data_IF_930463619303
#
_entry.id   IF_930463619303
#
_cell.length_a   1.000
_cell.length_b   1.000
_cell.length_c   1.000
_cell.angle_alpha   90.00
_cell.angle_beta   90.00
_cell.angle_gamma   90.00
#
_symmetry.space_group_name_H-M   'P 1'
#
loop_
_entity.id
_entity.type
_entity.pdbx_description
1 polymer ?
#
# COMPACT_ATOMS: atom_id res chain seq x y z
N UNK A 1 1.36 -15.83 -12.73
CA UNK A 1 0.08 -16.06 -12.25
C UNK A 1 -0.22 -14.79 -11.09
N UNK A 2 0.69 -14.88 -10.10
CA UNK A 2 0.12 -14.10 -8.80
C UNK A 2 0.38 -12.53 -9.05
N UNK A 3 1.17 -12.06 -10.12
CA UNK A 3 1.40 -10.51 -10.40
C UNK A 3 -0.17 -10.28 -11.63
N UNK A 4 -0.63 -11.32 -11.89
CA UNK A 4 -1.18 -10.88 -13.53
C UNK A 4 -2.77 -10.30 -12.22
N UNK A 5 -3.22 -11.24 -11.34
CA UNK A 5 -4.28 -10.96 -10.33
C UNK A 5 -3.96 -9.42 -9.44
N UNK A 6 -2.81 -9.63 -9.10
CA UNK A 6 -2.17 -7.97 -9.01
C UNK A 6 -2.57 -6.86 -10.17
N UNK A 7 -3.14 -6.56 -10.74
CA UNK A 7 -3.54 -6.06 -11.67
C UNK A 7 -4.77 -5.44 -11.14
N UNK A 8 -5.50 -6.50 -10.88
CA UNK A 8 -7.39 -6.84 -10.45
C UNK A 8 -7.70 -6.36 -9.47
N UNK A 9 -6.69 -6.74 -8.45
CA UNK A 9 -6.75 -6.57 -6.84
C UNK A 9 -6.67 -4.81 -6.82
N UNK A 10 -5.68 -4.48 -7.60
CA UNK A 10 -5.44 -2.93 -6.96
C UNK A 10 -6.39 -1.71 -7.60
N UNK A 11 -6.61 -2.33 -8.88
CA UNK A 11 -7.61 -1.41 -9.67
C UNK A 11 -8.77 -1.59 -8.93
N UNK A 12 -9.17 -2.84 -8.50
CA UNK A 12 -10.54 -2.81 -7.69
C UNK A 12 -10.60 -2.24 -6.69
N UNK A 13 -9.40 -1.96 -5.71
CA UNK A 13 -8.58 -1.34 -4.50
C UNK A 13 -9.18 0.42 -5.12
N UNK A 14 -8.18 0.61 -5.80
CA UNK A 14 -8.38 2.29 -6.42
C UNK A 14 -10.22 2.47 -6.66
N UNK A 15 -10.48 1.62 -6.93
CA UNK A 15 -12.28 2.12 -7.36
C UNK A 15 -12.41 2.03 -6.07
N UNK A 16 -11.94 1.33 -5.45
CA UNK A 16 -13.22 1.15 -4.22
C UNK A 16 -12.52 2.18 -3.07
N UNK A 17 -11.72 2.65 -3.32
CA UNK A 17 -11.07 4.03 -2.52
C UNK A 17 -11.52 5.31 -2.89
N UNK A 18 -11.70 5.14 -4.42
CA UNK A 18 -12.27 6.06 -4.96
C UNK A 18 -14.13 6.58 -4.80
N UNK A 19 -14.52 5.58 -4.74
CA UNK A 19 -15.96 5.37 -4.21
C UNK A 19 -16.24 6.02 -2.89
N UNK A 20 -15.95 5.51 -2.35
CA UNK A 20 -16.12 5.04 -0.97
C UNK A 20 -15.55 6.67 -0.29
N UNK A 21 -14.68 7.55 -0.77
CA UNK A 21 -14.68 8.94 -0.60
C UNK A 21 -13.75 9.69 -1.89
N UNK A 22 -14.54 9.58 -2.65
CA UNK A 22 -14.33 10.39 -3.64
C UNK A 22 -13.67 12.17 -3.58
N UNK A 23 -14.44 12.69 -2.70
CA UNK A 23 -14.08 14.21 -2.53
C UNK A 23 -13.09 14.62 -1.47
N UNK A 24 -12.44 13.79 -1.15
CA UNK A 24 -10.98 13.22 0.06
C UNK A 24 -9.85 13.46 -1.64
N UNK A 25 -9.08 14.41 -1.17
CA UNK A 25 -7.38 14.42 -2.16
C UNK A 25 -6.72 13.46 -1.20
N UNK A 26 -6.53 12.98 -0.72
CA UNK A 26 -5.72 11.64 0.08
C UNK A 26 -6.36 10.63 -0.96
N UNK A 27 -7.67 10.02 -0.97
CA UNK A 27 -8.35 9.22 -1.39
C UNK A 27 -8.20 9.18 -3.10
N UNK A 28 -8.06 10.58 -3.84
CA UNK A 28 -7.91 10.58 -5.22
C UNK A 28 -6.45 9.93 -5.52
N UNK A 29 -5.17 10.38 -4.60
CA UNK A 29 -3.93 10.21 -4.91
C UNK A 29 -3.35 8.77 -4.75
N UNK A 30 -4.36 8.25 -3.45
CA UNK A 30 -3.80 6.93 -3.15
C UNK A 30 -4.29 5.87 -4.37
N UNK A 31 -5.44 6.21 -4.89
CA UNK A 31 -6.42 5.64 -6.38
C UNK A 31 -5.19 5.91 -7.23
N UNK A 32 -4.44 6.97 -7.51
CA UNK A 32 -3.31 7.11 -8.88
C UNK A 32 -2.90 6.20 -8.67
N UNK A 33 -2.09 5.97 -7.14
CA UNK A 33 -0.46 5.69 -7.03
C UNK A 33 -1.21 3.80 -6.91
N UNK A 34 -2.16 3.51 -6.55
CA UNK A 34 -2.97 2.09 -6.60
C UNK A 34 -2.84 1.62 -8.13
N UNK A 35 -3.71 2.59 -8.96
CA UNK A 35 -3.45 2.56 -10.18
C UNK A 35 -2.09 2.30 -11.43
N UNK A 36 -1.26 3.59 -11.10
CA UNK A 36 0.10 3.18 -11.64
C UNK A 36 1.13 1.95 -11.12
N UNK A 37 1.29 1.18 -9.90
CA UNK A 37 1.88 0.40 -9.18
C UNK A 37 0.70 -0.53 -9.71
N UNK A 38 -0.68 -1.07 -10.34
CA UNK A 38 -0.97 -2.13 -10.84
C UNK A 38 -0.54 -2.22 -12.03
N UNK A 39 -0.33 -0.92 -13.12
CA UNK A 39 0.12 -0.96 -14.56
C UNK A 39 1.58 -1.26 -14.43
N UNK A 40 2.53 -1.10 -13.34
CA UNK A 40 3.97 -1.34 -13.59
C UNK A 40 3.66 -3.02 -13.15
N UNK A 41 3.00 -3.47 -11.51
CA UNK A 41 3.06 -5.09 -11.65
C UNK A 41 2.54 -5.77 -12.16
N UNK A 42 1.29 -5.25 -12.56
CA UNK A 42 0.64 -6.08 -12.89
C UNK A 42 0.91 -6.30 -14.82
N UNK A 43 1.31 -4.85 -15.45
CA UNK A 43 1.68 -5.30 -16.67
C UNK A 43 3.02 -5.89 -16.94
N UNK A 44 4.20 -5.36 -16.29
CA UNK A 44 5.42 -5.97 -16.70
C UNK A 44 5.80 -6.67 -15.89
N UNK A 45 6.01 -7.14 -14.93
CA UNK A 45 5.91 -8.10 -14.09
C UNK A 45 4.85 -9.12 -13.77
N UNK A 46 3.85 -9.20 -14.83
CA UNK A 46 2.62 -9.79 -14.62
C UNK A 46 2.25 -10.48 -16.09
N UNK A 47 1.77 -9.95 -16.36
CA UNK A 47 1.21 -10.05 -17.61
C UNK A 47 1.86 -10.06 -19.25
N UNK A 48 3.04 -9.54 -18.98
CA UNK A 48 3.82 -9.42 -19.88
C UNK A 48 4.71 -10.73 -20.07
N UNK A 49 4.59 -11.48 -18.67
CA UNK A 49 5.70 -12.81 -18.43
C UNK A 49 4.89 -13.93 -18.95
N UNK A 50 3.77 -13.41 -19.03
CA UNK A 50 2.40 -14.26 -19.68
C UNK A 50 2.12 -14.70 -20.81
N UNK A 51 2.50 -13.61 -21.62
CA UNK A 51 1.70 -13.29 -22.27
C UNK A 51 2.16 -14.14 -24.26
N UNK A 52 1.44 -14.92 -24.81
CA UNK A 52 2.08 -15.78 -25.48
C UNK A 52 2.75 -14.89 -26.91
N UNK A 53 2.50 -13.76 -26.93
CA UNK A 53 2.85 -12.88 -28.37
C UNK A 53 4.33 -11.79 -27.61
N UNK A 54 5.47 -12.12 -28.35
CA UNK A 54 6.48 -11.09 -27.57
C UNK A 54 6.21 -9.48 -28.40
N UNK A 55 5.24 -9.46 -29.09
CA UNK A 55 4.82 -8.05 -29.58
C UNK A 55 3.80 -7.80 -28.01
N UNK A 56 2.89 -8.57 -28.00
CA UNK A 56 1.75 -8.01 -26.59
C UNK A 56 2.59 -7.56 -25.09
N UNK A 57 3.89 -9.23 -24.92
CA UNK A 57 4.64 -8.82 -24.08
C UNK A 57 5.43 -7.46 -23.76
N UNK A 58 5.99 -7.15 -24.97
CA UNK A 58 6.49 -5.98 -25.25
C UNK A 58 6.34 -4.62 -24.88
N UNK A 59 4.53 -4.55 -25.43
CA UNK A 59 3.92 -3.39 -25.13
C UNK A 59 3.26 -3.08 -24.08
N UNK A 60 2.84 -4.10 -23.06
CA UNK A 60 2.63 -4.47 -21.74
C UNK A 60 3.92 -3.98 -20.37
N UNK A 61 5.24 -4.20 -21.16
CA UNK A 61 6.43 -3.80 -20.17
C UNK A 61 6.86 -2.77 -20.49
N UNK A 62 6.31 -2.09 -22.27
CA UNK A 62 6.51 -0.62 -22.19
C UNK A 62 5.41 -0.16 -21.37
N UNK A 63 4.35 -0.72 -21.09
CA UNK A 63 3.25 0.26 -20.40
C UNK A 63 3.62 -0.21 -19.19
N UNK A 64 4.01 -0.75 -18.52
CA UNK A 64 4.52 -0.88 -16.77
C UNK A 64 5.43 -0.12 -16.83
N UNK A 65 6.68 0.30 -17.50
CA UNK A 65 7.64 0.55 -17.19
C UNK A 65 7.31 2.46 -17.45
N UNK A 66 6.16 2.51 -18.35
CA UNK A 66 5.60 3.98 -18.13
C UNK A 66 5.04 4.32 -16.94
N UNK A 67 4.00 3.51 -16.31
CA UNK A 67 3.32 3.57 -15.18
C UNK A 67 4.08 3.65 -14.29
N UNK A 68 6.04 2.97 -14.21
CA UNK A 68 6.65 3.21 -13.05
C UNK A 68 7.74 4.23 -13.13
N UNK A 69 7.72 5.02 -14.53
CA UNK A 69 8.10 6.46 -14.54
C UNK A 69 7.31 7.25 -13.77
N UNK A 70 6.09 7.20 -13.60
CA UNK A 70 4.90 8.22 -13.43
C UNK A 70 5.12 8.31 -11.94
N UNK A 71 5.33 7.36 -11.56
CA UNK A 71 4.70 7.02 -10.02
C UNK A 71 5.18 7.28 -9.00
N UNK A 72 6.35 8.12 -9.05
CA UNK A 72 7.44 9.17 -8.27
C UNK A 72 6.45 10.00 -7.54
N UNK A 73 6.31 10.65 -9.18
CA UNK A 73 5.25 12.13 -9.03
C UNK A 73 3.96 11.90 -8.33
N UNK A 74 2.92 10.41 -8.46
CA UNK A 74 1.73 10.12 -7.64
C UNK A 74 2.16 9.87 -6.33
N UNK A 75 3.10 9.09 -5.95
CA UNK A 75 3.48 9.06 -4.40
C UNK A 75 4.13 10.34 -3.25
N UNK A 76 4.27 10.99 -4.21
CA UNK A 76 5.14 12.02 -3.48
C UNK A 76 3.82 13.09 -2.98
N UNK A 77 3.12 12.85 -4.02
CA UNK A 77 1.68 13.73 -3.70
C UNK A 77 0.88 13.28 -3.20
N UNK A 78 0.69 11.53 -2.69
CA UNK A 78 0.07 10.84 -1.98
C UNK A 78 0.44 10.84 -0.48
N UNK A 79 1.61 11.36 -0.34
CA UNK A 79 2.44 11.50 1.11
C UNK A 79 2.94 12.79 1.42
N UNK A 80 2.23 14.19 0.65
CA UNK A 80 1.87 15.48 0.77
C UNK A 80 0.70 15.62 1.62
N UNK A 81 -0.28 14.51 1.11
CA UNK A 81 -1.89 14.75 1.57
C UNK A 81 -1.75 13.79 2.73
N UNK A 82 -0.82 12.33 3.13
CA UNK A 82 -1.56 11.09 4.09
C UNK A 82 -0.26 11.54 5.47
N UNK A 83 0.81 12.24 5.24
CA UNK A 83 1.55 12.59 6.40
C UNK A 83 1.43 13.86 7.06
N UNK A 84 1.34 14.50 8.26
CA UNK A 84 1.83 15.99 9.12
C UNK A 84 3.35 15.73 9.22
N UNK A 85 3.97 16.32 8.23
CA UNK A 85 5.38 16.41 8.53
C UNK A 85 5.89 17.81 7.45
N UNK A 86 6.90 17.97 7.73
CA UNK A 86 7.72 19.28 7.48
C UNK A 86 8.45 18.95 5.57
N UNK A 87 8.58 18.04 6.04
CA UNK A 87 9.66 17.17 4.83
C UNK A 87 8.95 16.63 3.81
N UNK A 88 7.41 16.57 3.75
CA UNK A 88 6.63 16.23 2.55
C UNK A 88 5.69 17.65 2.18
N UNK A 89 5.78 18.47 3.16
CA UNK A 89 4.87 20.00 2.78
C UNK A 89 4.87 20.42 1.56
N UNK A 90 6.38 20.73 1.07
CA UNK A 90 6.12 20.79 -0.34
C UNK A 90 5.08 20.19 -1.21
N UNK A 91 4.82 19.06 -1.30
CA UNK A 91 4.10 18.03 -2.09
C UNK A 91 2.56 18.42 -1.83
N UNK A 92 2.01 19.55 -0.76
CA UNK A 92 0.73 19.38 -0.92
C UNK A 92 0.52 20.88 -1.49
N UNK A 93 1.77 21.57 -2.46
CA UNK A 93 1.40 22.68 -3.01
C UNK A 93 1.10 22.56 -4.42
N UNK A 94 -0.63 22.97 -4.77
CA UNK A 94 -0.94 22.54 -6.39
C UNK A 94 0.06 22.22 -7.57
N UNK A 95 0.59 23.37 -7.37
CA UNK A 95 1.49 24.14 -8.43
C UNK A 95 2.73 23.28 -8.58
N UNK A 96 3.79 22.74 -7.36
CA UNK A 96 4.28 21.65 -6.76
C UNK A 96 3.75 20.40 -8.04
N UNK A 97 2.74 19.90 -7.31
CA UNK A 97 1.95 18.74 -7.79
C UNK A 97 1.92 18.81 -8.99
N UNK A 98 0.90 19.87 -9.82
CA UNK A 98 0.97 20.07 -11.26
C UNK A 98 2.17 19.60 -11.85
N UNK A 99 3.62 20.67 -11.04
CA UNK A 99 4.79 20.33 -12.09
C UNK A 99 5.25 18.86 -12.46
N UNK A 100 5.29 17.82 -11.12
CA UNK A 100 5.75 16.93 -10.63
C UNK A 100 4.86 15.77 -11.96
N UNK A 101 3.31 16.46 -11.84
CA UNK A 101 2.56 15.46 -12.75
C UNK A 101 2.75 15.88 -14.39
N UNK A 102 3.63 17.04 -14.57
CA UNK A 102 3.71 16.88 -15.78
C UNK A 102 5.26 16.63 -16.43
N UNK A 103 5.87 16.59 -15.52
CA UNK A 103 7.30 15.58 -15.58
C UNK A 103 7.52 14.31 -15.31
N UNK A 104 5.87 13.89 -14.85
CA UNK A 104 6.12 12.31 -14.80
C UNK A 104 5.08 11.85 -16.56
N UNK A 105 4.50 12.72 -16.71
CA UNK A 105 3.98 12.71 -18.31
C UNK A 105 4.89 12.60 -19.11
N UNK A 106 6.00 13.62 -18.78
CA UNK A 106 6.96 13.61 -19.54
C UNK A 106 8.03 12.50 -19.78
N UNK A 107 7.74 12.13 -18.88
CA UNK A 107 8.84 11.08 -17.93
C UNK A 107 8.50 9.06 -18.62
N UNK A 108 6.95 9.68 -18.69
CA UNK A 108 6.19 8.71 -18.81
C UNK A 108 6.05 8.24 -21.15
N UNK A 109 5.48 9.27 -21.14
CA UNK A 109 5.85 9.88 -22.76
C UNK A 109 7.03 9.65 -23.20
N UNK A 110 8.18 9.26 -22.97
CA UNK A 110 9.64 9.30 -23.02
C UNK A 110 9.64 7.78 -23.16
N UNK A 111 9.67 7.20 -22.33
CA UNK A 111 9.31 5.79 -22.20
C UNK A 111 8.44 5.26 -23.40
N UNK A 112 7.03 5.36 -23.23
CA UNK A 112 6.42 4.75 -24.75
C UNK A 112 7.12 5.41 -26.37
N UNK A 113 7.68 6.80 -26.59
CA UNK A 113 8.41 7.05 -27.68
C UNK A 113 9.49 6.50 -28.04
N UNK A 114 10.33 6.01 -26.61
CA UNK A 114 11.56 5.22 -27.11
C UNK A 114 11.66 3.84 -26.27
N UNK A 115 11.26 3.33 -26.21
CA UNK A 115 11.07 2.29 -24.93
C UNK A 115 12.54 1.19 -24.69
N UNK A 116 13.59 1.33 -26.00
CA UNK A 116 14.49 0.56 -26.00
C UNK A 116 15.81 1.61 -25.09
N UNK A 117 15.69 2.50 -24.97
CA UNK A 117 16.20 3.34 -23.82
C UNK A 117 16.56 2.80 -22.14
N UNK A 118 14.85 2.29 -22.01
CA UNK A 118 14.26 2.06 -20.70
C UNK A 118 14.50 0.39 -20.49
N UNK A 119 14.30 -0.64 -21.71
CA UNK A 119 14.03 -1.67 -21.34
C UNK A 119 15.19 -2.59 -22.59
N UNK A 120 15.91 -3.51 -22.41
CA UNK A 120 16.67 -4.34 -23.28
C UNK A 120 15.30 -5.13 -24.35
N UNK A 121 16.02 -5.57 -25.21
CA UNK A 121 14.78 -7.02 -25.87
C UNK A 121 14.35 -7.87 -25.38
N UNK A 122 13.39 -8.73 -25.27
CA UNK A 122 13.00 -9.63 -24.73
C UNK A 122 13.74 -11.02 -24.84
N UNK A 123 13.87 -11.92 -23.48
CA UNK A 123 14.69 -12.77 -23.33
C UNK A 123 13.66 -14.03 -23.04
N UNK A 124 13.74 -14.98 -22.85
CA UNK A 124 13.27 -16.58 -21.93
C UNK A 124 14.32 -16.60 -20.52
N UNK A 125 13.65 -16.48 -19.33
CA UNK A 125 14.33 -16.90 -18.40
C UNK A 125 14.13 -18.63 -17.83
N UNK A 126 13.22 -19.15 -18.66
CA UNK A 126 13.02 -20.65 -18.46
C UNK A 126 11.93 -20.78 -17.23
N UNK A 127 11.84 -19.94 -16.35
CA UNK A 127 10.50 -19.82 -15.12
C UNK A 127 9.40 -18.90 -16.01
N UNK A 128 9.40 -18.16 -16.84
CA UNK A 128 8.48 -17.50 -17.47
C UNK A 128 8.32 -17.18 -19.34
N UNK A 129 7.53 -16.85 -20.26
CA UNK A 129 7.75 -16.49 -21.42
C UNK A 129 8.24 -15.38 -22.08
N UNK A 130 8.01 -14.31 -21.51
CA UNK A 130 8.72 -13.51 -21.74
C UNK A 130 9.29 -12.63 -20.36
N UNK A 131 10.54 -11.48 -20.78
CA UNK A 131 10.81 -11.08 -19.51
C UNK A 131 12.04 -9.97 -20.68
N UNK A 132 12.67 -8.75 -19.31
CA UNK A 132 13.22 -8.07 -20.07
C UNK A 132 14.24 -7.52 -19.08
N UNK A 133 14.97 -6.62 -19.19
CA UNK A 133 16.39 -6.33 -18.52
C UNK A 133 15.99 -4.34 -17.86
N UNK A 134 16.08 -3.88 -17.34
CA UNK A 134 16.09 -2.40 -17.36
C UNK A 134 17.72 -2.06 -18.06
N UNK A 135 17.40 -1.27 -19.39
CA UNK A 135 18.63 -0.72 -19.96
C UNK A 135 18.81 0.80 -18.84
N UNK A 136 20.07 1.48 -19.57
CA UNK A 136 20.42 2.93 -18.59
C UNK A 136 19.16 3.89 -18.05
N UNK A 137 18.25 3.96 -19.16
CA UNK A 137 17.11 4.85 -18.81
C UNK A 137 15.82 4.05 -17.18
N UNK A 138 15.88 2.61 -17.79
CA UNK A 138 15.09 2.09 -16.94
C UNK A 138 15.40 2.01 -15.42
N UNK A 139 17.42 1.89 -15.46
CA UNK A 139 18.25 1.82 -14.18
C UNK A 139 18.04 3.04 -13.25
N UNK A 140 18.07 4.11 -13.76
CA UNK A 140 17.33 5.58 -13.58
C UNK A 140 15.80 5.30 -13.02
N UNK A 141 14.68 4.91 -13.98
CA UNK A 141 13.71 5.28 -13.57
C UNK A 141 13.13 4.60 -12.08
N UNK A 142 13.64 2.95 -12.20
CA UNK A 142 13.59 2.14 -10.87
C UNK A 142 14.14 2.45 -9.66
N UNK A 143 15.42 3.49 -10.21
CA UNK A 143 16.29 3.83 -8.69
C UNK A 143 15.54 5.04 -8.04
N UNK A 144 14.81 5.76 -8.99
CA UNK A 144 13.62 7.09 -8.26
C UNK A 144 12.69 6.46 -7.63
N UNK A 145 11.89 5.77 -7.94
CA UNK A 145 10.76 4.82 -7.73
C UNK A 145 11.40 4.60 -6.23
N UNK A 146 12.52 3.20 -6.29
CA UNK A 146 13.36 3.06 -4.93
C UNK A 146 14.04 4.44 -3.99
N UNK A 147 14.36 5.65 -3.87
CA UNK A 147 14.47 6.37 -3.54
C UNK A 147 12.99 7.06 -3.18
N UNK A 148 12.16 7.01 -4.03
CA UNK A 148 10.73 8.04 -3.22
C UNK A 148 10.51 7.29 -2.44
N UNK A 149 10.57 5.78 -2.20
CA UNK A 149 10.28 4.74 -1.31
C UNK A 149 10.45 4.43 -0.25
N UNK A 150 11.97 4.63 -0.14
CA UNK A 150 12.84 5.02 0.64
C UNK A 150 12.52 6.02 1.41
N UNK A 151 12.11 7.18 0.70
CA UNK A 151 11.75 8.58 1.38
C UNK A 151 10.14 8.49 2.22
N UNK A 152 9.67 7.25 1.41
CA UNK A 152 8.00 7.72 2.12
C UNK A 152 8.73 7.23 3.63
N UNK A 153 8.52 5.77 4.00
CA UNK A 153 8.96 5.00 4.44
C UNK A 153 9.77 5.94 6.13
N UNK A 154 10.90 6.43 5.25
CA UNK A 154 11.64 8.01 6.28
C UNK A 154 10.47 8.71 6.68
N UNK A 155 9.78 9.67 6.59
CA UNK A 155 8.57 10.62 6.09
C UNK A 155 7.71 10.23 7.22
N UNK A 156 7.38 8.59 6.76
CA UNK A 156 6.21 7.75 8.00
C UNK A 156 6.93 7.37 8.91
N UNK A 157 8.05 7.11 9.13
CA UNK A 157 9.04 7.01 10.50
C UNK A 157 9.44 8.22 11.56
N UNK A 158 9.58 9.37 10.61
CA UNK A 158 9.58 10.51 11.33
C UNK A 158 8.61 11.55 11.91
N UNK A 159 7.46 10.94 11.37
CA UNK A 159 6.19 11.91 11.54
C UNK A 159 6.11 11.45 12.72
N UNK A 160 5.80 9.70 12.71
CA UNK A 160 5.40 8.98 14.13
C UNK A 160 6.54 9.37 15.56
N UNK A 161 8.07 9.78 14.81
CA UNK A 161 8.63 10.16 15.85
C UNK A 161 8.32 11.54 16.24
N UNK A 162 7.72 12.19 15.72
CA UNK A 162 8.02 13.74 15.95
C UNK A 162 6.40 13.69 16.72
N UNK A 163 5.13 12.99 16.52
CA UNK A 163 3.94 13.24 17.12
C UNK A 163 3.96 12.67 18.15
N UNK A 164 2.62 13.20 19.09
CA UNK A 164 2.50 12.94 20.96
C UNK A 164 2.19 11.50 20.67
N UNK A 165 2.93 10.74 21.54
CA UNK A 165 1.70 9.02 21.65
C UNK A 165 0.56 9.21 22.04
N UNK A 166 -0.01 8.52 21.24
CA UNK A 166 -1.20 8.43 21.17
C UNK A 166 -2.40 9.68 20.51
N UNK A 167 -1.74 11.01 20.19
CA UNK A 167 -1.96 11.34 18.88
C UNK A 167 -2.30 10.35 17.61
N UNK A 168 -3.85 10.90 16.58
CA UNK A 168 -4.38 10.48 16.20
C UNK A 168 -3.30 10.18 14.77
N UNK A 169 -2.63 11.51 14.46
CA UNK A 169 -1.54 11.91 13.62
C UNK A 169 -0.11 10.36 13.45
N UNK A 170 0.29 9.86 15.31
CA UNK A 170 0.69 9.38 15.13
C UNK A 170 0.44 7.87 14.55
N UNK A 171 -0.78 7.22 14.70
CA UNK A 171 -1.30 6.31 14.75
C UNK A 171 -1.37 5.89 13.19
N UNK A 172 -2.13 7.11 12.25
CA UNK A 172 -2.04 7.19 11.30
C UNK A 172 -0.04 7.12 10.61
N UNK A 173 0.49 7.49 11.16
CA UNK A 173 1.99 7.65 10.51
C UNK A 173 2.31 6.02 10.82
N UNK A 174 1.91 5.72 12.01
CA UNK A 174 2.42 4.38 12.16
C UNK A 174 1.84 3.30 11.01
N UNK A 175 0.39 3.28 10.61
CA UNK A 175 -0.49 2.41 10.00
C UNK A 175 0.31 2.80 8.56
N UNK A 176 0.97 4.01 8.56
CA UNK A 176 1.24 4.08 6.95
C UNK A 176 2.78 3.07 7.06
N UNK A 177 3.76 3.59 7.78
CA UNK A 177 4.64 2.57 8.29
C UNK A 177 4.48 1.05 7.91
N UNK A 178 3.65 0.49 8.92
CA UNK A 178 3.13 -0.70 8.63
C UNK A 178 2.65 -0.90 7.39
N UNK A 179 1.39 -0.67 7.10
CA UNK A 179 1.05 -0.91 5.46
C UNK A 179 2.39 -0.55 3.94
N UNK A 180 2.56 0.80 4.02
CA UNK A 180 3.56 0.57 3.15
C UNK A 180 5.13 0.21 2.82
N UNK A 181 5.40 0.16 4.27
CA UNK A 181 6.96 0.50 4.87
C UNK A 181 7.45 -1.02 4.48
N UNK A 182 6.76 -1.88 4.59
CA UNK A 182 7.34 -3.55 4.13
C UNK A 182 7.48 -3.21 2.38
N UNK A 183 6.60 -2.47 2.14
CA UNK A 183 7.00 -2.82 0.53
C UNK A 183 7.86 -1.94 -0.16
N UNK A 184 7.87 -0.53 0.89
CA UNK A 184 8.75 0.19 0.34
C UNK A 184 10.17 -0.10 0.77
N UNK A 185 10.50 -0.80 1.89
CA UNK A 185 11.66 -1.18 2.09
C UNK A 185 11.96 -1.92 1.04
N UNK A 186 11.03 -3.18 0.89
CA UNK A 186 11.38 -4.04 -0.33
C UNK A 186 11.90 -3.39 -1.71
N UNK A 187 11.73 -2.54 -1.71
CA UNK A 187 11.28 -2.02 -3.51
C UNK A 187 12.59 -0.98 -3.29
N UNK A 188 12.77 -0.50 -2.14
CA UNK A 188 14.08 0.35 -2.06
C UNK A 188 15.36 -0.13 -1.86
N UNK A 189 15.62 -1.47 -1.25
CA UNK A 189 16.75 -2.49 -1.32
C UNK A 189 16.87 -2.95 -2.37
N UNK A 190 15.31 -4.04 -3.30
CA UNK A 190 15.46 -4.23 -4.50
C UNK A 190 15.90 -3.70 -5.54
N UNK A 191 15.42 -2.45 -5.56
CA UNK A 191 15.47 -1.64 -7.08
C UNK A 191 16.72 -0.59 -6.95
N UNK A 192 17.41 -0.48 -5.51
CA UNK A 192 19.01 0.20 -5.28
C UNK A 192 19.73 -0.81 -6.13
N UNK A 193 19.55 -1.88 -5.23
CA UNK A 193 20.84 -2.90 -5.36
C UNK A 193 20.94 -3.43 -6.95
N UNK A 194 19.52 -3.55 -8.09
CA UNK A 194 19.39 -3.76 -9.30
C UNK A 194 20.05 -4.74 -9.62
N UNK A 195 21.49 -3.16 -10.08
CA UNK A 195 22.97 -3.33 -10.78
C UNK A 195 23.44 -4.63 -10.69
N UNK A 196 23.37 -4.83 -9.21
CA UNK A 196 24.29 -5.88 -8.54
C UNK A 196 23.71 -7.31 -8.41
N UNK A 197 22.25 -7.15 -8.24
CA UNK A 197 21.76 -8.74 -7.89
C UNK A 197 20.63 -9.20 -8.98
N UNK A 198 20.89 -8.32 -9.99
CA UNK A 198 20.38 -8.93 -11.36
C UNK A 198 20.71 -9.71 -12.01
N UNK A 199 22.51 -9.92 -12.44
CA UNK A 199 23.78 -10.39 -12.99
C UNK A 199 23.23 -12.21 -11.97
N UNK A 200 22.94 -12.11 -11.02
CA UNK A 200 22.82 -13.58 -10.09
C UNK A 200 21.20 -14.10 -10.45
N UNK A 201 21.43 -15.43 -10.97
CA UNK A 201 20.27 -15.82 -11.50
C UNK A 201 19.32 -15.80 -10.05
N UNK A 202 19.36 -16.36 -9.23
CA UNK A 202 18.20 -17.06 -8.05
C UNK A 202 18.23 -15.52 -7.09
N UNK A 203 19.10 -14.07 -7.45
CA UNK A 203 18.19 -12.93 -6.92
C UNK A 203 17.38 -11.92 -7.98
N UNK A 204 18.05 -11.97 -9.28
CA UNK A 204 17.71 -11.16 -10.42
C UNK A 204 16.32 -12.04 -10.79
N UNK A 205 16.16 -13.06 -10.72
CA UNK A 205 15.01 -14.03 -11.69
C UNK A 205 14.07 -14.63 -10.37
N UNK A 206 13.95 -14.70 -9.44
CA UNK A 206 13.39 -15.35 -8.66
C UNK A 206 12.79 -14.44 -7.55
N UNK A 207 13.73 -13.41 -6.80
CA UNK A 207 13.74 -12.48 -6.02
C UNK A 207 12.62 -11.43 -6.38
N UNK A 208 13.91 -10.63 -7.45
CA UNK A 208 12.69 -8.97 -8.28
C UNK A 208 11.57 -9.59 -8.64
N UNK A 209 11.26 -10.41 -9.18
CA UNK A 209 9.77 -10.50 -10.01
C UNK A 209 8.89 -11.81 -9.50
N UNK A 210 8.97 -12.83 -9.11
CA UNK A 210 7.95 -13.96 -8.20
C UNK A 210 7.86 -12.45 -6.49
N UNK A 211 9.05 -12.31 -6.13
CA UNK A 211 9.50 -11.55 -4.77
C UNK A 211 8.45 -10.26 -4.54
N UNK A 212 8.36 -9.52 -5.69
CA UNK A 212 7.85 -8.27 -5.45
C UNK A 212 6.06 -8.52 -5.46
N UNK A 213 6.00 -10.06 -6.59
CA UNK A 213 4.75 -10.15 -6.52
C UNK A 213 3.73 -10.40 -5.43
N UNK A 214 4.57 -10.77 -4.40
CA UNK A 214 4.35 -11.65 -3.11
C UNK A 214 4.36 -10.27 -2.23
N UNK A 215 5.00 -9.05 -2.28
CA UNK A 215 5.25 -8.47 -1.47
C UNK A 215 4.01 -7.38 -1.51
N UNK A 216 3.86 -7.42 -3.03
CA UNK A 216 2.49 -6.55 -3.34
C UNK A 216 1.26 -6.91 -2.92
N UNK A 217 0.82 -8.01 -2.82
CA UNK A 217 -0.32 -9.14 -2.30
C UNK A 217 -0.75 -8.68 -1.00
N UNK A 218 0.69 -9.13 -0.31
CA UNK A 218 0.87 -8.45 1.30
C UNK A 218 0.43 -7.18 1.48
N UNK A 219 0.81 -6.06 0.50
CA UNK A 219 0.45 -4.68 0.76
C UNK A 219 -0.54 -4.42 0.42
N UNK A 220 -1.42 -5.28 -0.64
CA UNK A 220 -2.92 -5.03 -0.88
C UNK A 220 -3.96 -5.01 0.09
N UNK A 221 -3.58 -6.89 0.78
CA UNK A 221 -4.53 -6.99 1.66
C UNK A 221 -3.82 -6.06 3.13
N UNK A 222 -2.93 -5.75 3.31
CA UNK A 222 -2.73 -4.69 4.97
C UNK A 222 -3.39 -3.05 4.34
N UNK A 223 -3.42 -2.70 2.98
CA UNK A 223 -4.06 -1.43 2.92
C UNK A 223 -5.19 -1.64 2.41
N UNK A 224 -5.99 -2.98 1.79
CA UNK A 224 -7.43 -3.01 2.04
C UNK A 224 -7.66 -3.32 3.71
N UNK A 225 -7.20 -4.18 4.21
CA UNK A 225 -7.45 -3.61 5.55
C UNK A 225 -7.43 -2.23 6.21
N UNK A 226 -6.56 -1.01 6.18
CA UNK A 226 -6.30 -0.12 6.46
C UNK A 226 -7.81 0.76 6.17
N UNK A 227 -7.74 0.64 4.84
CA UNK A 227 -8.69 1.03 4.34
C UNK A 227 -10.37 0.97 4.91
N UNK A 228 -11.01 -0.68 5.33
CA UNK A 228 -11.72 -1.21 6.08
C UNK A 228 -11.70 -0.68 7.72
N UNK A 229 -10.62 -0.77 8.09
CA UNK A 229 -10.68 -0.86 9.33
C UNK A 229 -11.17 0.93 9.56
N UNK A 230 -10.45 2.22 8.74
CA UNK A 230 -11.01 3.42 8.79
C UNK A 230 -12.26 3.71 8.28
N UNK A 231 -13.37 2.41 7.61
CA UNK A 231 -14.72 2.85 7.33
C UNK A 231 -15.32 1.87 7.75
N UNK A 232 -15.50 0.96 8.56
CA UNK A 232 -16.32 -0.20 8.98
C UNK A 232 -16.06 -0.28 10.59
N UNK A 233 -17.13 -0.42 11.48
CA UNK A 233 -16.85 -0.51 12.94
C UNK A 233 -17.00 -2.12 13.42
N UNK A 234 -17.21 -2.56 12.10
CA UNK A 234 -18.07 -4.21 12.56
C UNK A 234 -16.97 -5.65 12.30
N UNK A 235 -15.95 -4.90 11.25
CA UNK A 235 -15.14 -5.88 10.34
C UNK A 235 -13.77 -6.10 10.89
N UNK A 236 -13.63 -5.56 12.10
CA UNK A 236 -12.24 -5.81 12.56
C UNK A 236 -11.85 -6.79 13.36
N UNK A 237 -12.80 -7.92 13.97
CA UNK A 237 -12.80 -8.64 14.54
C UNK A 237 -12.40 -10.37 13.76
N UNK A 238 -13.44 -9.93 12.44
CA UNK A 238 -13.83 -11.07 11.77
C UNK A 238 -12.65 -11.00 10.27
N UNK A 239 -11.93 -9.46 9.89
CA UNK A 239 -10.93 -9.30 9.78
C UNK A 239 -9.20 -9.70 10.42
N UNK A 240 -9.40 -9.82 11.54
CA UNK A 240 -8.10 -10.16 12.57
C UNK A 240 -8.03 -11.52 12.51
N UNK A 241 -9.11 -12.13 12.53
CA UNK A 241 -9.82 -14.10 12.07
C UNK A 241 -8.55 -13.80 10.40
N UNK A 242 -9.55 -13.33 9.71
CA UNK A 242 -9.26 -13.40 8.25
C UNK A 242 -8.02 -13.39 8.12
N UNK A 243 -6.99 -12.22 8.28
CA UNK A 243 -6.03 -11.82 7.85
C UNK A 243 -4.92 -12.97 9.12
N UNK A 244 -5.05 -13.01 10.02
CA UNK A 244 -4.18 -14.07 10.92
C UNK A 244 -4.16 -15.35 9.80
N UNK A 245 -5.15 -15.97 8.98
CA UNK A 245 -5.26 -17.03 8.23
C UNK A 245 -4.40 -17.05 7.06
N UNK A 246 -5.09 -15.45 6.28
CA UNK A 246 -4.30 -15.16 5.10
C UNK A 246 -2.99 -14.74 5.06
N UNK A 247 -2.96 -14.62 6.20
CA UNK A 247 -0.91 -13.52 6.36
C UNK A 247 -0.14 -15.72 6.52
N UNK A 248 -1.14 -16.15 7.24
CA UNK A 248 -0.45 -17.73 7.79
C UNK A 248 -0.71 -18.10 6.06
N UNK A 249 -1.91 -18.37 5.36
CA UNK A 249 -1.66 -19.15 4.40
C UNK A 249 -0.62 -18.30 2.79
N UNK A 250 -0.60 -16.85 2.95
CA UNK A 250 0.40 -16.14 1.93
C UNK A 250 1.88 -16.45 2.34
N UNK A 251 2.30 -16.37 3.64
CA UNK A 251 3.29 -16.59 4.00
C UNK A 251 3.88 -17.79 3.42
N UNK A 252 2.53 -19.39 3.65
CA UNK A 252 2.80 -20.79 3.47
C UNK A 252 2.99 -20.65 1.55
N UNK A 253 2.24 -20.17 1.19
CA UNK A 253 2.77 -19.78 -0.44
C UNK A 253 3.51 -19.44 -0.80
N UNK A 254 4.16 -18.35 -0.12
CA UNK A 254 5.25 -17.51 -0.74
C UNK A 254 6.71 -18.39 -0.61
N UNK A 255 6.53 -18.77 0.85
CA UNK A 255 7.71 -19.96 0.95
C UNK A 255 7.82 -20.82 0.55
N UNK A 256 6.66 -21.74 -0.14
CA UNK A 256 6.17 -22.73 -0.97
C UNK A 256 6.86 -22.43 -2.56
N UNK A 257 6.59 -21.54 -2.92
CA UNK A 257 6.84 -20.70 -4.11
C UNK A 257 8.53 -20.41 -4.00
N UNK A 258 9.01 -19.49 -3.25
CA UNK A 258 10.24 -19.59 -3.94
C UNK A 258 11.25 -20.66 -3.13
N UNK A 259 10.76 -21.53 -2.65
CA UNK A 259 11.44 -22.87 -2.37
C UNK A 259 11.34 -23.74 -3.76
N UNK A 260 10.10 -23.91 -4.13
CA UNK A 260 9.95 -25.10 -5.23
C UNK A 260 10.24 -24.89 -6.37
N UNK A 261 10.60 -23.21 -6.55
CA UNK A 261 11.54 -22.48 -7.94
C UNK A 261 12.84 -22.64 -6.96
N UNK A 262 13.04 -21.83 -6.01
CA UNK A 262 14.94 -21.54 -5.36
C UNK A 262 15.68 -23.35 -5.36
N UNK A 263 14.86 -24.03 -4.79
CA UNK A 263 15.16 -25.68 -4.83
C UNK A 263 15.72 -26.27 -6.29
N UNK A 264 14.94 -25.93 -7.18
CA UNK A 264 15.30 -26.60 -8.39
C UNK A 264 16.11 -25.77 -8.99
N UNK A 265 16.58 -24.62 -8.71
CA UNK A 265 17.00 -23.67 -9.08
C UNK A 265 18.80 -24.21 -8.81
N UNK A 266 18.93 -24.26 -7.06
CA UNK A 266 20.24 -24.49 -6.61
C UNK A 266 20.31 -25.77 -6.35
N UNK A 267 19.74 -26.44 -6.58
CA UNK A 267 19.41 -28.30 -6.35
C UNK A 267 19.62 -29.00 -7.41
N UNK A 268 20.19 -29.41 -8.53
CA UNK A 268 19.68 -30.34 -9.30
C UNK A 268 19.22 -31.99 -8.49
N UNK A 269 18.42 -31.67 -7.51
CA UNK A 269 19.01 -32.79 -6.59
C UNK A 269 17.71 -33.68 -7.55
N UNK A 270 18.00 -35.18 -8.17
CA UNK A 270 17.33 -36.01 -7.97
C UNK A 270 17.24 -37.09 -6.96
N UNK A 271 17.03 -36.56 -5.52
CA UNK A 271 17.22 -37.36 -4.47
C UNK A 271 15.94 -36.30 -3.75
N UNK A 272 15.06 -37.59 -3.38
CA UNK A 272 13.61 -36.99 -2.16
C UNK A 272 14.43 -36.73 -0.89
N UNK A 273 15.59 -37.04 -0.15
CA UNK A 273 16.57 -36.89 0.49
C UNK A 273 16.80 -35.15 1.11
N UNK A 274 16.64 -34.86 0.00
CA UNK A 274 17.21 -32.99 -0.16
C UNK A 274 15.86 -32.15 -0.20
N UNK A 275 15.65 -32.44 -1.11
CA UNK A 275 14.10 -31.87 -0.81
C UNK A 275 13.15 -31.75 0.68
N UNK A 276 13.27 -33.02 0.79
CA UNK A 276 12.92 -32.48 2.46
C UNK A 276 13.16 -32.25 3.50
N UNK A 277 15.00 -32.28 3.50
CA UNK A 277 15.99 -31.13 4.31
C UNK A 277 15.21 -29.84 4.47
N UNK A 278 15.24 -29.64 2.28
CA UNK A 278 14.96 -28.24 2.52
C UNK A 278 13.54 -27.73 3.00
N UNK A 279 12.92 -28.75 2.84
CA UNK A 279 11.52 -28.59 2.82
C UNK A 279 11.38 -28.13 4.94
N UNK A 280 12.31 -28.97 5.46
CA UNK A 280 12.35 -28.84 6.68
C UNK A 280 12.94 -27.74 7.07
N UNK A 281 14.33 -26.83 6.75
CA UNK A 281 14.83 -25.92 7.08
C UNK A 281 14.01 -24.66 6.52
N UNK A 282 13.08 -25.10 5.96
CA UNK A 282 12.08 -23.80 5.68
C UNK A 282 10.55 -23.91 6.61
N UNK A 283 9.90 -25.06 6.83
CA UNK A 283 9.61 -24.67 7.64
C UNK A 283 9.98 -24.18 9.45
N UNK A 284 10.94 -24.44 9.58
CA UNK A 284 11.87 -23.86 10.46
C UNK A 284 12.06 -22.81 10.41
N UNK A 285 12.63 -21.77 9.10
CA UNK A 285 12.60 -20.73 8.92
C UNK A 285 10.90 -19.79 8.76
N UNK A 286 10.33 -20.40 9.15
CA UNK A 286 8.84 -19.70 8.80
C UNK A 286 8.45 -19.68 10.56
N UNK A 287 8.53 -20.54 11.20
CA UNK A 287 7.96 -20.12 12.70
C UNK A 287 8.17 -18.77 13.22
N UNK A 288 10.07 -18.07 13.09
CA UNK A 288 10.09 -17.06 13.56
C UNK A 288 9.40 -15.72 12.63
N UNK A 289 9.18 -16.30 11.14
CA UNK A 289 8.65 -15.11 10.33
C UNK A 289 7.26 -14.67 10.93
N UNK A 290 6.10 -16.26 10.93
CA UNK A 290 5.09 -15.84 11.69
C UNK A 290 4.46 -15.67 13.18
N UNK A 291 6.02 -15.92 14.01
CA UNK A 291 5.94 -15.02 15.52
C UNK A 291 6.21 -13.41 15.01
N UNK A 292 6.97 -13.24 14.34
CA UNK A 292 6.90 -11.70 13.74
C UNK A 292 6.13 -11.29 13.31
N UNK A 293 5.71 -11.32 12.39
CA UNK A 293 3.82 -10.89 12.16
C UNK A 293 3.15 -11.21 12.94
N UNK A 294 2.53 -12.40 14.09
CA UNK A 294 1.93 -12.15 14.96
C UNK A 294 2.18 -10.79 15.81
N UNK A 295 3.67 -11.27 15.96
CA UNK A 295 3.64 -10.17 17.05
C UNK A 295 3.49 -8.48 16.90
N UNK A 296 4.00 -8.11 15.49
CA UNK A 296 3.52 -7.01 14.73
C UNK A 296 2.05 -6.84 14.92
N UNK A 297 0.98 -7.37 14.29
CA UNK A 297 -0.12 -7.56 14.41
C UNK A 297 -0.92 -7.57 15.44
N UNK A 298 -0.04 -7.96 16.62
CA UNK A 298 -0.69 -7.79 18.52
C UNK A 298 -0.31 -6.48 18.56
N UNK A 299 0.94 -6.09 18.91
CA UNK A 299 1.18 -4.79 18.57
C UNK A 299 0.35 -3.45 17.83
N UNK A 300 0.09 -3.75 17.00
CA UNK A 300 -1.05 -2.60 16.15
C UNK A 300 -2.01 -2.82 15.98
N UNK A 301 -2.67 -4.16 16.91
CA UNK A 301 -3.86 -4.04 17.08
C UNK A 301 -4.02 -4.62 18.73
N UNK A 302 -2.78 -3.85 19.87
CA UNK A 302 -3.10 -3.93 20.82
C UNK A 302 -4.13 -3.05 21.55
N UNK A 303 -5.48 -4.06 21.92
CA UNK A 303 -6.59 -3.09 22.52
C UNK A 303 -7.81 -3.26 21.67
N UNK A 304 -7.88 -4.53 21.08
CA UNK A 304 -8.74 -5.35 19.47
C UNK A 304 -8.93 -6.16 20.75
N UNK A 305 -9.60 -6.47 21.83
CA UNK A 305 -10.65 -7.25 22.55
C UNK A 305 -11.87 -7.71 22.39
N UNK A 306 -12.55 -8.62 22.03
CA UNK A 306 -13.78 -8.75 22.00
C UNK A 306 -14.22 -8.52 23.41
N UNK A 307 -14.50 -7.02 24.01
CA UNK A 307 -15.19 -6.41 25.13
C UNK A 307 -16.24 -5.80 24.48
N UNK A 308 -17.18 -5.80 25.64
CA UNK A 308 -18.30 -4.61 24.74
C UNK A 308 -17.89 -3.12 25.05
N UNK A 309 -16.99 -2.68 26.33
CA UNK A 309 -16.70 -1.92 26.30
C UNK A 309 -15.82 -1.50 25.36
N UNK A 310 -15.01 -1.90 24.40
CA UNK A 310 -14.49 -1.42 23.39
C UNK A 310 -14.97 -1.03 22.12
N UNK A 311 -15.93 -1.99 21.64
CA UNK A 311 -17.42 -1.92 21.04
C UNK A 311 -17.51 -0.46 20.96
N UNK A 312 -17.74 0.09 22.23
CA UNK A 312 -18.42 1.04 22.82
C UNK A 312 -17.98 2.49 22.57
N UNK A 313 -16.55 2.40 23.34
CA UNK A 313 -15.86 3.55 23.25
C UNK A 313 -15.37 3.40 21.56
N UNK A 314 -15.27 2.61 20.89
CA UNK A 314 -14.82 2.67 19.61
C UNK A 314 -15.87 3.69 18.21
N UNK A 315 -17.13 3.12 18.66
CA UNK A 315 -18.65 3.67 18.31
C UNK A 315 -18.40 5.45 18.78
N UNK A 316 -18.44 5.62 20.01
CA UNK A 316 -17.85 6.85 19.96
C UNK A 316 -17.21 7.42 19.51
N UNK A 317 -15.80 7.04 19.29
CA UNK A 317 -14.70 7.86 18.59
C UNK A 317 -14.79 8.16 17.19
N UNK A 318 -15.23 7.53 16.42
CA UNK A 318 -16.04 7.37 15.14
C UNK A 318 -17.06 8.51 14.80
N UNK A 319 -17.94 8.45 15.65
CA UNK A 319 -18.71 9.47 15.47
C UNK A 319 -18.21 10.90 16.05
N UNK A 320 -17.00 10.91 17.31
CA UNK A 320 -16.54 12.07 17.53
C UNK A 320 -15.57 12.45 16.25
N UNK A 321 -15.00 11.53 15.34
CA UNK A 321 -14.13 11.48 14.43
C UNK A 321 -15.47 12.63 13.11
N UNK A 322 -16.41 12.04 12.84
CA UNK A 322 -17.44 12.54 11.84
C UNK A 322 -17.78 13.41 12.07
N UNK A 323 -18.49 13.73 13.58
CA UNK A 323 -18.54 15.28 14.32
C UNK A 323 -17.82 16.18 13.86
N UNK A 324 -16.25 15.90 14.06
CA UNK A 324 -15.25 16.97 14.24
C UNK A 324 -14.72 17.04 12.78
N UNK A 325 -14.95 16.59 11.94
CA UNK A 325 -14.72 16.65 9.82
C UNK A 325 -16.04 17.22 9.50
N UNK A 326 -17.23 17.32 9.74
CA UNK A 326 -18.43 17.99 9.28
C UNK A 326 -18.40 19.53 9.76
N UNK A 327 -18.07 19.77 11.41
CA UNK A 327 -17.80 20.44 11.61
C UNK A 327 -16.45 21.07 11.63
N UNK A 328 -15.19 20.89 10.86
CA UNK A 328 -14.15 21.25 10.86
C UNK A 328 -14.43 22.04 9.26
N UNK A 329 -15.29 21.78 8.41
CA UNK A 329 -15.48 21.12 6.98
C UNK A 329 -16.02 22.73 6.33
N UNK A 330 -16.78 23.59 6.94
CA UNK A 330 -16.67 25.55 6.58
C UNK A 330 -16.60 26.52 7.49
N UNK A 331 -17.72 26.46 8.69
CA UNK A 331 -17.66 27.08 9.53
C UNK A 331 -17.76 26.84 11.22
N UNK A 332 -17.61 25.63 11.25
CA UNK A 332 -17.61 24.78 12.94
C UNK A 332 -19.41 24.85 13.10
N UNK A 333 -20.10 25.34 11.76
CA UNK A 333 -21.90 24.87 12.49
C UNK A 333 -22.35 24.03 11.51
N UNK A 334 -22.82 22.83 12.02
CA UNK A 334 -23.55 21.65 11.75
C UNK A 334 -24.40 22.09 10.56
N UNK A 335 -24.37 21.85 9.21
CA UNK A 335 -25.49 22.14 8.33
C UNK A 335 -26.80 21.24 8.70
N UNK A 336 -27.81 21.49 8.18
CA UNK A 336 -29.20 20.38 8.66
C UNK A 336 -28.41 19.49 7.29
N UNK A 337 -28.25 19.27 5.95
CA UNK A 337 -27.43 18.40 5.86
C UNK A 337 -26.33 17.26 6.76
N UNK A 338 -25.55 18.07 6.94
CA UNK A 338 -24.58 17.14 7.97
C UNK A 338 -25.49 16.28 9.17
N UNK A 339 -26.04 17.03 9.73
CA UNK A 339 -26.83 16.93 10.76
C UNK A 339 -27.75 15.45 10.08
N UNK A 340 -28.33 15.47 9.42
CA UNK A 340 -28.82 14.18 8.89
C UNK A 340 -27.99 13.17 8.59
N UNK A 341 -26.85 13.23 8.16
CA UNK A 341 -25.87 12.35 8.09
C UNK A 341 -25.59 11.94 9.43
N UNK A 342 -24.97 12.53 10.10
CA UNK A 342 -24.74 12.21 11.75
C UNK A 342 -25.61 11.80 12.68
N UNK A 343 -26.87 12.24 12.22
CA UNK A 343 -28.67 11.03 12.95
C UNK A 343 -28.45 9.74 12.18
N UNK A 344 -28.16 9.45 10.96
CA UNK A 344 -28.37 8.62 10.40
C UNK A 344 -26.96 7.81 11.01
N UNK A 345 -26.06 8.16 11.35
CA UNK A 345 -24.77 7.47 11.67
C UNK A 345 -24.89 7.12 12.79
N UNK A 346 -25.61 8.12 13.95
CA UNK A 346 -25.48 7.69 15.35
C UNK A 346 -26.85 6.17 15.28
N UNK A 347 -27.70 6.63 14.77
CA UNK A 347 -28.61 5.25 14.67
C UNK A 347 -27.85 3.94 14.25
N UNK A 348 -26.81 3.83 13.02
CA UNK A 348 -26.47 3.17 12.64
C UNK A 348 -25.39 2.37 14.25
N UNK A 349 -24.78 3.38 14.33
CA UNK A 349 -23.70 2.73 15.56
C UNK A 349 -24.47 2.52 16.43
N UNK A 350 -25.94 2.35 17.02
CA UNK A 350 -26.65 2.22 18.16
C UNK A 350 -26.12 2.83 19.54
N UNK A 351 -25.29 4.42 19.12
CA UNK A 351 -24.84 5.46 20.11
C UNK A 351 -26.36 5.89 20.74
N UNK A 352 -26.09 5.97 22.34
CA UNK A 352 -26.42 6.85 22.75
C UNK A 352 -27.05 8.70 22.60
N UNK A 353 -28.26 8.78 22.18
CA UNK A 353 -28.49 10.16 22.07
C UNK A 353 -27.45 11.34 22.92
N UNK A 354 -27.42 10.52 24.55
CA UNK A 354 -26.70 11.61 25.05
C UNK A 354 -25.53 11.81 25.18
N UNK A 355 -24.72 10.52 24.55
CA UNK A 355 -23.38 10.71 24.21
C UNK A 355 -22.99 11.52 22.78
N UNK A 356 -23.91 11.28 21.99
CA UNK A 356 -23.65 11.77 20.85
C UNK A 356 -24.07 13.49 21.28
N UNK A 357 -24.40 13.71 21.75
CA UNK A 357 -24.79 15.00 22.11
C UNK A 357 -23.84 16.15 22.89
N UNK A 358 -23.27 14.82 23.39
CA UNK A 358 -21.90 15.49 24.69
C UNK A 358 -20.62 15.48 23.41
N UNK A 359 -20.35 14.36 22.81
CA UNK A 359 -19.90 14.51 21.72
C UNK A 359 -19.29 15.52 20.71
N UNK A 360 -20.97 16.06 19.98
CA UNK A 360 -21.14 17.47 19.26
C UNK A 360 -20.83 18.81 19.90
N UNK A 361 -20.95 18.57 21.71
CA UNK A 361 -20.48 20.13 22.58
C UNK A 361 -19.48 20.03 22.56
N UNK A 362 -18.28 18.61 22.62
CA UNK A 362 -17.05 19.17 22.43
C UNK A 362 -16.64 19.39 21.45
N UNK A 363 -17.16 19.03 20.26
CA UNK A 363 -16.74 20.18 18.93
C UNK A 363 -17.41 21.11 18.34
N UNK A 364 -18.56 21.67 18.89
CA UNK A 364 -19.27 23.04 18.23
C UNK A 364 -19.30 24.13 19.64
N UNK A 365 -18.56 23.49 20.52
CA UNK A 365 -18.00 24.65 21.90
C UNK A 365 -17.63 26.07 21.30
N UNK A 366 -17.37 26.08 19.52
CA UNK A 366 -17.46 27.30 19.18
C UNK A 366 -18.54 28.00 19.00
N UNK A 367 -19.65 27.76 19.68
CA UNK A 367 -21.22 28.50 19.67
C UNK A 367 -20.96 30.25 20.12
N UNK A 368 -21.83 31.09 20.31
CA UNK A 368 -21.59 32.17 19.71
C UNK A 368 -21.54 32.83 20.84
N UNK A 369 -21.04 32.97 21.48
CA UNK A 369 -20.24 33.47 22.06
C UNK A 369 -19.60 34.93 22.08
N UNK A 370 -19.30 35.44 20.84
CA UNK A 370 -18.29 36.44 20.04
C UNK A 370 -18.93 37.16 19.43
N UNK A 371 -20.67 37.43 19.40
CA UNK A 371 -21.74 38.30 18.64
C UNK A 371 -22.39 39.06 19.25
N UNK A 372 -22.17 39.25 20.57
CA UNK A 372 -22.29 40.53 21.43
C UNK A 372 -20.96 40.85 21.78
N UNK A 373 -20.44 41.97 21.00
CA UNK A 373 -19.26 43.08 21.29
C UNK A 373 -19.15 44.17 20.26
#
# INVERSE_FOLDING_TARGET
MPAALLLLAAITAAVVVLRTASYRPLNRALAVVLVLESLTIGLSAGWALMAESPRLAWALGVAGTAGQAALPAAYLAFLGQALPIRMVAPFRDRRVVAVLFVLALIAAGTVVARPGWFMTDLYEPGWARWNFLYARGGILVIRVVALTAVFGLVAALATAAQTEPGSTARTSALFYAAAFGLRDLYMGVMMLSYPVLRPIELWGDLLYNPGMGVVYLAYIGLLAYGVLHAQVLEIELQLKFALTQSAAGAMLAAVFFVLSEGLEAVLPARGALASLLAAAAVVLALLPLHRLARSVVNRLMSGVERSDDYLDARRAEIYRAAAALESALEDGVISPEERAILTRLQAQLELDPALTAALEREHGGLGPAALEG
#
